data_IF_915414361665
#
_entry.id   IF_915414361665
#
_cell.length_a   1.000
_cell.length_b   1.000
_cell.length_c   1.000
_cell.angle_alpha   90.00
_cell.angle_beta   90.00
_cell.angle_gamma   90.00
#
_symmetry.space_group_name_H-M   'P 1'
#
loop_
_entity.id
_entity.type
_entity.pdbx_description
1 polymer ?
#
# COMPACT_ATOMS: atom_id res chain seq x y z
N UNK A 1 -14.01 11.00 -20.04
CA UNK A 1 -13.82 9.81 -18.92
C UNK A 1 -12.41 8.61 -18.32
N UNK A 2 -12.32 8.33 -19.69
CA UNK A 2 -11.50 6.82 -19.21
C UNK A 2 -10.07 7.08 -18.50
N UNK A 3 -9.30 7.70 -19.16
CA UNK A 3 -7.85 7.85 -19.19
C UNK A 3 -6.86 8.29 -17.40
N UNK A 4 -8.15 9.23 -16.63
CA UNK A 4 -7.84 9.19 -15.30
C UNK A 4 -8.17 8.31 -14.47
N UNK A 5 -9.42 7.51 -14.31
CA UNK A 5 -9.78 6.11 -13.36
C UNK A 5 -8.91 5.46 -13.83
N UNK A 6 -8.54 5.10 -15.62
CA UNK A 6 -7.46 3.89 -15.55
C UNK A 6 -5.80 3.98 -14.66
N UNK A 7 -5.49 5.65 -14.70
CA UNK A 7 -4.55 5.89 -14.04
C UNK A 7 -4.26 5.80 -12.57
N UNK A 8 -5.63 5.94 -11.68
CA UNK A 8 -5.77 5.76 -10.26
C UNK A 8 -6.11 4.26 -10.57
N UNK A 9 -6.48 3.91 -10.62
CA UNK A 9 -6.86 1.76 -10.85
C UNK A 9 -5.59 1.33 -11.21
N UNK A 10 -4.89 1.75 -11.58
CA UNK A 10 -3.34 0.97 -12.32
C UNK A 10 -2.72 1.30 -11.08
N UNK A 11 -2.51 2.99 -10.63
CA UNK A 11 -1.37 3.02 -9.10
C UNK A 11 -2.17 2.17 -7.83
N UNK A 12 -3.70 1.93 -7.72
CA UNK A 12 -3.78 1.21 -6.54
C UNK A 12 -3.93 -0.37 -6.71
N UNK A 13 -3.45 -1.26 -8.21
CA UNK A 13 -3.35 -2.52 -8.60
C UNK A 13 -2.01 -2.54 -8.14
N UNK A 14 -1.00 -1.70 -8.59
CA UNK A 14 0.49 -2.07 -8.44
C UNK A 14 0.64 -2.17 -7.05
N UNK A 15 -0.18 -1.02 -6.06
CA UNK A 15 0.08 -1.36 -4.54
C UNK A 15 -0.41 -3.16 -3.85
N UNK A 16 -1.71 -3.15 -4.33
CA UNK A 16 -2.20 -4.47 -4.24
C UNK A 16 -1.09 -5.57 -4.88
N UNK A 17 -0.81 -6.06 -5.81
CA UNK A 17 0.53 -6.91 -6.45
C UNK A 17 1.41 -6.47 -5.50
N UNK A 18 1.72 -6.25 -4.76
CA UNK A 18 3.18 -5.72 -3.66
C UNK A 18 2.40 -6.41 -2.67
N UNK A 19 1.15 -6.54 -2.51
CA UNK A 19 0.77 -6.90 -0.81
C UNK A 19 0.48 -8.17 -1.66
N UNK A 20 0.32 -9.28 -2.09
CA UNK A 20 0.09 -10.37 -2.93
C UNK A 20 1.67 -11.15 -3.37
N UNK A 21 2.71 -10.41 -3.34
CA UNK A 21 4.03 -10.51 -3.92
C UNK A 21 4.16 -12.52 -3.57
N UNK A 22 3.94 -12.63 -2.58
CA UNK A 22 4.09 -14.37 -1.88
C UNK A 22 3.27 -15.47 -2.96
N UNK A 23 1.69 -14.99 -2.90
CA UNK A 23 0.64 -15.70 -3.10
C UNK A 23 0.46 -16.32 -1.79
N UNK A 24 0.40 -16.17 -0.76
CA UNK A 24 0.84 -17.05 0.46
C UNK A 24 -0.75 -16.67 1.63
N UNK A 25 -1.37 -15.79 0.73
CA UNK A 25 -2.24 -15.24 1.38
C UNK A 25 -2.01 -14.52 2.81
N UNK A 26 -0.54 -14.09 2.94
CA UNK A 26 -0.39 -13.08 4.58
C UNK A 26 -1.19 -11.77 4.74
N UNK A 27 -1.24 -10.93 3.84
CA UNK A 27 -2.43 -9.97 3.74
C UNK A 27 -3.74 -10.35 4.13
N UNK A 28 -4.18 -9.87 5.51
CA UNK A 28 -5.37 -10.28 5.56
C UNK A 28 -6.74 -9.53 5.39
N UNK A 29 -6.35 -8.17 5.46
CA UNK A 29 -6.86 -6.69 5.70
C UNK A 29 -6.17 -5.64 5.17
N UNK A 30 -6.31 -4.37 4.48
CA UNK A 30 -5.69 -3.58 4.52
C UNK A 30 -7.13 -1.83 5.09
N UNK A 31 -6.56 -0.84 5.61
CA UNK A 31 -7.02 0.37 5.77
C UNK A 31 -5.94 1.12 5.68
N UNK A 32 -6.97 2.33 5.48
CA UNK A 32 -6.09 3.67 4.46
C UNK A 32 -6.61 4.33 5.27
N UNK A 33 -5.84 5.56 6.33
CA UNK A 33 -5.82 6.20 7.18
C UNK A 33 -5.19 7.44 6.93
N UNK A 34 -5.87 8.73 6.58
CA UNK A 34 -5.09 9.76 5.99
C UNK A 34 -4.99 10.23 7.34
N UNK A 35 -3.55 11.15 7.22
CA UNK A 35 -2.69 12.42 8.49
C UNK A 35 -2.30 13.49 8.20
N UNK A 36 -1.99 14.53 8.94
CA UNK A 36 -1.47 15.71 8.37
C UNK A 36 0.00 15.28 7.67
N UNK A 37 0.86 14.24 7.78
CA UNK A 37 1.94 13.83 7.00
C UNK A 37 1.70 13.43 5.24
N UNK A 38 0.83 12.82 5.43
CA UNK A 38 0.44 11.95 4.20
C UNK A 38 -0.76 11.11 4.29
N UNK A 39 -0.51 9.50 3.39
CA UNK A 39 -1.30 8.50 3.64
C UNK A 39 -0.48 7.55 3.76
N UNK A 40 -1.53 6.73 5.09
CA UNK A 40 -0.73 5.30 6.00
C UNK A 40 -2.07 4.65 5.01
N UNK A 41 -1.34 3.15 4.05
CA UNK A 41 -1.62 2.04 4.44
C UNK A 41 -1.28 1.16 5.32
N UNK A 42 -2.09 0.81 5.97
CA UNK A 42 -2.20 0.00 7.54
C UNK A 42 -2.50 -1.30 6.69
N UNK A 43 -1.96 -2.18 7.10
CA UNK A 43 -2.14 -3.71 6.46
C UNK A 43 -2.11 -4.88 7.72
N UNK A 44 -2.85 -5.55 8.00
CA UNK A 44 -3.28 -6.90 8.72
C UNK A 44 -2.72 -7.80 8.19
N UNK A 45 -1.92 -8.71 8.52
CA UNK A 45 -0.95 -9.65 8.61
C UNK A 45 -1.34 -11.19 9.13
N UNK A 46 -1.30 -12.25 8.97
CA UNK A 46 -0.77 -14.02 9.62
C UNK A 46 0.26 -13.92 9.19
N UNK A 47 0.97 -13.41 10.10
CA UNK A 47 2.67 -13.78 10.35
C UNK A 47 3.69 -12.60 9.57
N UNK A 48 4.55 -13.10 9.16
CA UNK A 48 5.47 -12.07 8.92
C UNK A 48 5.11 -11.92 7.61
N UNK A 49 4.55 -10.49 6.97
CA UNK A 49 4.92 -10.59 5.35
C UNK A 49 5.97 -9.09 5.15
N UNK A 50 7.07 -9.24 5.49
CA UNK A 50 8.45 -8.76 5.31
C UNK A 50 7.93 -8.30 3.48
N UNK A 51 8.34 -9.36 2.89
CA UNK A 51 8.39 -9.38 1.33
C UNK A 51 7.03 -8.56 0.56
N UNK A 52 6.10 -8.74 1.24
CA UNK A 52 4.83 -7.87 0.75
C UNK A 52 4.78 -6.55 0.90
N UNK A 53 5.27 -6.26 2.45
CA UNK A 53 5.39 -4.92 2.80
C UNK A 53 7.04 -4.09 1.78
N UNK A 54 7.94 -4.81 1.73
CA UNK A 54 8.60 -4.08 1.06
C UNK A 54 8.10 -3.95 -1.05
N UNK A 55 7.64 -4.79 -1.32
CA UNK A 55 7.24 -5.01 -2.48
C UNK A 55 6.20 -3.98 -2.58
N UNK A 56 5.32 -3.81 -1.49
CA UNK A 56 3.97 -2.68 -1.75
C UNK A 56 4.24 -1.04 -1.58
N UNK A 57 5.53 -1.33 -0.90
CA UNK A 57 6.32 0.36 -0.54
C UNK A 57 7.36 0.63 -1.85
N UNK A 58 7.50 -0.31 -2.44
CA UNK A 58 8.31 -0.25 -3.94
C UNK A 58 7.71 0.52 -5.03
N UNK A 59 6.30 -0.50 -5.15
CA UNK A 59 5.15 -0.17 -6.07
C UNK A 59 4.10 1.09 -5.90
N UNK A 60 4.37 1.93 -4.89
CA UNK A 60 3.82 2.70 -4.37
C UNK A 60 4.09 4.81 -5.19
N UNK A 61 5.19 4.16 -6.12
CA UNK A 61 5.49 5.68 -6.27
C UNK A 61 4.64 6.67 -7.42
N UNK A 62 3.93 4.76 -8.05
CA UNK A 62 2.75 5.66 -9.19
C UNK A 62 1.84 6.34 -8.43
N UNK A 63 1.06 6.17 -6.72
CA UNK A 63 0.22 6.23 -6.17
C UNK A 63 0.64 7.49 -5.39
N UNK A 64 2.04 7.58 -4.82
CA UNK A 64 2.25 9.49 -4.60
C UNK A 64 2.34 10.25 -5.28
N UNK A 65 2.89 9.91 -6.98
CA UNK A 65 2.92 11.00 -7.85
C UNK A 65 1.29 11.52 -8.25
N UNK A 66 0.37 10.34 -8.01
CA UNK A 66 -1.02 10.90 -8.30
C UNK A 66 -1.38 11.71 -6.83
N UNK A 67 -1.04 11.55 -5.71
CA UNK A 67 -1.82 12.07 -4.62
C UNK A 67 -1.25 13.00 -4.51
N UNK A 68 0.72 13.69 -4.96
CA UNK A 68 1.15 14.53 -4.41
C UNK A 68 1.30 14.47 -2.98
N UNK A 69 1.36 13.90 -2.36
CA UNK A 69 1.41 13.32 -1.12
C UNK A 69 2.02 11.87 -0.77
N UNK A 70 3.18 12.16 0.18
CA UNK A 70 3.96 11.17 1.34
C UNK A 70 2.56 9.67 0.89
N UNK A 71 2.80 8.67 0.64
CA UNK A 71 1.93 6.92 0.75
C UNK A 71 3.13 6.04 1.33
N UNK A 72 2.55 5.79 2.98
CA UNK A 72 3.71 4.75 3.47
C UNK A 72 3.23 3.69 3.62
N UNK A 73 3.33 2.32 3.31
CA UNK A 73 2.90 0.96 3.93
C UNK A 73 3.01 0.05 5.03
N UNK A 74 2.82 -0.03 6.04
CA UNK A 74 3.33 -0.54 7.09
C UNK A 74 1.78 -1.81 7.35
N UNK A 75 2.63 -2.45 8.58
CA UNK A 75 1.99 -3.54 9.51
C UNK A 75 1.17 -2.86 10.57
N UNK A 76 -0.09 -3.45 10.87
CA UNK A 76 -0.97 -2.78 11.73
C UNK A 76 -0.26 -3.21 13.16
N UNK A 77 0.21 -2.01 13.97
CA UNK A 77 0.65 -2.35 15.24
C UNK A 77 2.54 -2.37 14.97
N UNK A 78 2.93 -1.94 14.05
CA UNK A 78 4.66 -1.70 13.78
C UNK A 78 4.27 0.14 14.43
N UNK A 79 5.38 0.23 15.51
CA UNK A 79 5.35 1.35 15.69
C UNK A 79 6.22 2.05 15.01
N UNK A 80 6.99 1.63 13.90
CA UNK A 80 7.68 2.39 12.94
C UNK A 80 6.91 3.10 11.36
N UNK A 81 5.81 2.57 11.76
CA UNK A 81 4.32 2.90 11.18
C UNK A 81 3.69 4.07 11.25
N UNK A 82 3.75 4.84 13.14
CA UNK A 82 3.09 6.00 13.14
C UNK A 82 3.74 7.33 12.19
#
# INVERSE_FOLDING_TARGET
MKRRTVRWLAALLRVAEGLDRSHDQLVQSTRVVRNAVGIVIRVQTRGEAQLEIWAARRRADMLIKLLERPVRVAVDGDPRGA
#
